data_IF_174464154938
#
_entry.id   IF_174464154938
#
_cell.length_a   1.000
_cell.length_b   1.000
_cell.length_c   1.000
_cell.angle_alpha   90.00
_cell.angle_beta   90.00
_cell.angle_gamma   90.00
#
_symmetry.space_group_name_H-M   'P 1'
#
loop_
_entity.id
_entity.type
_entity.pdbx_description
1 polymer ?
#
# COMPACT_ATOMS: atom_id res chain seq x y z
N UNK A 1 6.97 22.04 7.42
CA UNK A 1 8.16 22.33 6.93
C UNK A 1 9.11 23.20 7.53
N UNK A 2 8.61 24.38 7.12
CA UNK A 2 9.79 25.69 7.59
C UNK A 2 10.05 25.96 9.09
N UNK A 3 8.75 25.56 9.97
CA UNK A 3 9.31 25.96 11.15
C UNK A 3 10.12 24.59 12.19
N UNK A 4 9.46 23.64 11.18
CA UNK A 4 10.86 22.59 11.87
C UNK A 4 11.85 22.51 11.37
N UNK A 5 12.34 23.31 10.09
CA UNK A 5 13.78 23.38 9.86
C UNK A 5 14.55 24.46 10.40
N UNK A 6 13.28 25.10 10.73
CA UNK A 6 14.23 26.40 11.42
C UNK A 6 14.35 25.68 13.50
N UNK A 7 13.63 25.26 13.62
CA UNK A 7 14.03 24.80 14.86
C UNK A 7 15.41 23.05 15.42
N UNK A 8 15.02 22.23 13.86
CA UNK A 8 16.09 21.38 13.86
C UNK A 8 17.12 21.43 13.02
N UNK A 9 17.00 22.19 11.95
CA UNK A 9 18.16 22.69 10.87
C UNK A 9 17.42 21.63 10.01
N UNK A 10 18.30 21.75 8.79
CA UNK A 10 17.86 21.86 7.19
C UNK A 10 17.83 20.34 7.05
N UNK A 11 18.24 18.99 7.83
CA UNK A 11 17.63 17.66 7.41
C UNK A 11 16.46 17.58 8.33
N UNK A 12 15.59 18.47 8.82
CA UNK A 12 14.15 17.84 8.63
C UNK A 12 13.42 18.21 7.59
N UNK A 13 12.59 17.16 7.85
CA UNK A 13 11.32 16.97 7.06
C UNK A 13 10.40 16.44 7.96
N UNK A 14 9.46 16.66 7.75
CA UNK A 14 7.51 16.48 7.85
C UNK A 14 7.62 15.78 7.23
N UNK A 15 6.17 14.82 7.72
CA UNK A 15 5.90 13.79 7.34
C UNK A 15 4.92 14.22 5.51
N UNK A 16 4.72 15.35 5.50
CA UNK A 16 4.10 15.70 4.15
C UNK A 16 5.37 15.95 3.33
N UNK A 17 6.31 16.23 3.44
CA UNK A 17 7.03 15.75 2.67
C UNK A 17 7.36 14.66 2.01
N UNK A 18 7.05 13.56 3.08
CA UNK A 18 6.89 12.09 2.74
C UNK A 18 6.35 11.59 1.66
N UNK A 19 4.91 12.02 2.28
CA UNK A 19 3.77 11.59 1.52
C UNK A 19 3.35 12.37 0.04
N UNK A 20 3.96 13.53 0.19
CA UNK A 20 3.84 14.54 -1.45
C UNK A 20 4.81 13.74 -2.48
N UNK A 21 6.15 13.22 -1.84
CA UNK A 21 6.64 12.32 -2.76
C UNK A 21 6.18 11.05 -3.00
N UNK A 22 5.82 10.71 -2.02
CA UNK A 22 5.58 9.28 -2.04
C UNK A 22 4.15 8.83 -3.31
N UNK A 23 3.41 9.79 -3.08
CA UNK A 23 2.28 10.19 -4.17
C UNK A 23 2.70 10.58 -5.56
N UNK A 24 4.38 10.75 -5.91
CA UNK A 24 4.44 10.97 -7.28
C UNK A 24 3.99 11.86 -7.75
N UNK A 25 4.07 13.16 -7.25
CA UNK A 25 4.46 13.90 -7.97
C UNK A 25 4.83 14.08 -9.32
N UNK A 26 4.09 14.72 -10.86
CA UNK A 26 3.01 14.76 -10.96
C UNK A 26 2.21 13.74 -11.93
N UNK A 27 2.59 12.30 -11.93
CA UNK A 27 2.16 11.74 -12.77
C UNK A 27 1.20 10.32 -11.76
N UNK A 28 0.41 10.08 -12.41
CA UNK A 28 -0.42 8.66 -11.92
C UNK A 28 -0.06 7.68 -11.10
N UNK A 29 1.28 7.53 -11.99
CA UNK A 29 2.21 6.30 -11.03
C UNK A 29 3.55 6.99 -10.48
N UNK A 30 3.44 6.84 -9.53
CA UNK A 30 4.86 6.86 -8.45
C UNK A 30 6.05 6.48 -9.17
N UNK A 31 7.05 7.11 -9.00
CA UNK A 31 8.28 6.57 -10.28
C UNK A 31 8.91 5.67 -9.35
N UNK A 32 8.63 5.05 -7.79
CA UNK A 32 9.03 4.09 -7.07
C UNK A 32 8.70 3.07 -6.54
N UNK A 33 7.56 2.89 -7.85
CA UNK A 33 6.52 1.41 -7.03
C UNK A 33 6.78 0.53 -8.66
N UNK A 34 6.52 -0.59 -8.76
CA UNK A 34 6.31 -1.09 -9.83
C UNK A 34 7.09 -1.55 -10.48
N UNK A 35 8.60 -1.33 -10.12
CA UNK A 35 9.71 -1.44 -10.56
C UNK A 35 10.63 -1.89 -9.97
N UNK A 36 12.19 -2.68 -9.66
CA UNK A 36 13.23 -2.29 -8.85
C UNK A 36 14.00 -1.27 -8.54
N UNK A 37 13.29 0.32 -9.29
CA UNK A 37 13.55 1.32 -8.55
C UNK A 37 12.77 1.94 -6.83
N UNK A 38 12.30 0.15 -6.73
CA UNK A 38 11.50 0.50 -5.39
C UNK A 38 12.54 0.40 -4.38
N UNK A 39 13.38 -0.84 -4.41
CA UNK A 39 14.45 -0.69 -3.53
C UNK A 39 15.58 0.70 -3.23
N UNK A 40 16.23 1.39 -4.54
CA UNK A 40 16.82 2.64 -4.25
C UNK A 40 16.20 3.45 -3.78
N UNK A 41 14.71 4.06 -4.44
CA UNK A 41 13.87 5.07 -4.18
C UNK A 41 13.44 4.58 -2.59
N UNK A 42 13.22 3.41 -1.96
CA UNK A 42 12.82 3.33 -0.66
C UNK A 42 13.84 3.20 0.20
N UNK A 43 15.42 2.96 -0.02
CA UNK A 43 16.65 3.17 0.99
C UNK A 43 16.07 4.52 0.85
N UNK A 44 16.58 5.64 0.04
CA UNK A 44 17.28 6.73 -0.24
C UNK A 44 16.04 7.85 0.78
N UNK A 45 14.89 7.73 1.10
CA UNK A 45 13.55 8.04 1.89
C UNK A 45 13.94 7.80 3.23
N UNK A 46 13.90 5.94 3.49
CA UNK A 46 14.49 5.78 4.76
C UNK A 46 16.32 6.21 5.36
N UNK A 47 16.99 6.75 4.41
CA UNK A 47 17.96 7.75 4.94
C UNK A 47 17.74 9.12 4.98
N UNK A 48 16.55 9.81 4.66
CA UNK A 48 16.18 11.14 4.57
C UNK A 48 15.48 11.05 6.15
N UNK A 49 14.40 9.76 6.17
CA UNK A 49 14.04 9.90 7.54
C UNK A 49 14.54 9.50 8.76
N UNK A 50 15.31 8.61 8.83
CA UNK A 50 16.78 8.44 9.68
C UNK A 50 17.47 10.26 10.49
N UNK A 51 17.55 10.53 9.36
CA UNK A 51 18.57 12.00 9.26
C UNK A 51 17.30 13.29 9.75
N UNK A 52 16.36 13.13 9.37
CA UNK A 52 15.38 13.77 9.78
C UNK A 52 15.05 13.24 11.96
N UNK A 53 15.31 12.10 11.95
CA UNK A 53 15.19 11.52 13.27
C UNK A 53 16.40 12.50 14.11
N UNK A 54 17.51 12.30 13.59
CA UNK A 54 18.72 12.67 14.19
C UNK A 54 18.75 13.84 14.28
N UNK A 55 18.14 14.97 13.54
CA UNK A 55 17.88 16.25 13.26
C UNK A 55 17.61 16.86 14.43
N UNK A 56 16.51 15.67 15.23
CA UNK A 56 16.00 16.12 16.46
C UNK A 56 16.70 15.44 17.71
N UNK A 57 17.10 14.04 17.91
CA UNK A 57 17.92 13.91 18.79
C UNK A 57 18.83 13.04 17.87
N UNK A 58 20.15 13.29 18.14
CA UNK A 58 21.37 12.49 17.61
C UNK A 58 21.61 11.55 17.48
N UNK A 59 20.94 10.60 18.31
CA UNK A 59 21.36 8.88 18.82
C UNK A 59 19.98 8.10 18.40
N UNK A 60 18.84 9.11 17.73
CA UNK A 60 18.14 7.95 17.12
C UNK A 60 18.45 7.20 15.71
N UNK A 61 18.09 6.03 15.62
CA UNK A 61 17.92 5.42 14.36
C UNK A 61 16.96 4.80 13.57
N UNK A 62 16.22 5.04 12.29
CA UNK A 62 15.42 3.97 12.07
C UNK A 62 15.26 2.97 12.27
N UNK A 63 14.11 2.74 12.86
CA UNK A 63 14.17 1.15 13.21
C UNK A 63 13.14 0.28 12.33
N UNK A 64 13.20 -1.03 12.04
CA UNK A 64 12.69 -1.68 10.82
C UNK A 64 11.42 -2.75 11.81
N UNK A 65 10.57 -3.18 10.97
CA UNK A 65 9.93 -4.21 11.28
C UNK A 65 9.29 -5.78 10.39
N UNK A 66 10.31 -6.22 11.65
CA UNK A 66 9.95 -8.13 10.71
C UNK A 66 8.81 -8.49 10.96
N UNK A 67 7.57 -7.92 10.73
CA UNK A 67 6.55 -8.75 10.10
C UNK A 67 6.34 -10.18 10.40
N UNK A 68 7.73 -10.88 9.73
CA UNK A 68 7.66 -12.70 9.85
C UNK A 68 7.63 -13.26 10.78
N UNK A 69 7.71 -12.31 11.93
CA UNK A 69 8.07 -12.64 13.77
C UNK A 69 6.46 -12.76 13.85
N UNK A 70 5.72 -11.81 14.06
CA UNK A 70 4.46 -11.39 14.37
C UNK A 70 3.72 -12.39 13.16
N UNK A 71 3.78 -13.04 11.88
CA UNK A 71 3.37 -14.09 11.30
C UNK A 71 3.46 -15.23 12.22
N UNK A 72 4.60 -15.25 12.57
CA UNK A 72 4.49 -16.63 13.63
C UNK A 72 3.64 -16.48 14.75
N UNK A 73 3.15 -15.77 15.15
CA UNK A 73 2.49 -15.75 16.59
C UNK A 73 1.05 -16.56 16.49
N UNK A 74 0.75 -16.82 15.15
CA UNK A 74 -0.58 -17.21 14.85
C UNK A 74 -1.52 -16.81 14.62
N UNK A 75 -2.57 -16.83 13.88
CA UNK A 75 -3.71 -16.11 13.51
C UNK A 75 -4.77 -14.73 14.23
N UNK A 76 -3.78 -13.83 15.10
CA UNK A 76 -4.09 -13.03 15.56
C UNK A 76 -2.79 -12.42 15.76
N UNK A 77 -2.22 -11.51 14.59
CA UNK A 77 -0.85 -10.70 14.74
C UNK A 77 -1.20 -9.45 15.27
N UNK A 78 -2.69 -9.02 15.80
CA UNK A 78 -2.53 -7.87 16.32
C UNK A 78 -2.12 -7.84 18.03
N UNK A 79 -2.21 -9.13 18.53
CA UNK A 79 -1.46 -9.29 19.98
C UNK A 79 0.05 -9.27 20.07
N UNK A 80 0.63 -8.60 19.01
CA UNK A 80 2.20 -8.25 18.68
C UNK A 80 2.41 -7.03 19.60
N UNK A 81 3.47 -6.88 20.37
CA UNK A 81 4.04 -5.34 20.94
C UNK A 81 3.76 -3.76 19.81
N UNK A 82 4.24 -4.69 18.65
CA UNK A 82 3.85 -3.92 18.07
C UNK A 82 2.72 -2.88 17.61
N UNK A 83 1.54 -3.61 18.32
CA UNK A 83 0.37 -2.65 18.06
C UNK A 83 0.10 -2.43 19.18
N UNK A 84 0.91 -2.21 20.63
CA UNK A 84 0.43 -1.99 22.24
C UNK A 84 -0.10 -0.12 22.27
N UNK A 85 -0.54 0.09 22.83
CA UNK A 85 -0.82 1.54 23.37
C UNK A 85 0.71 2.41 23.23
N UNK A 86 1.82 1.75 23.62
CA UNK A 86 3.08 2.77 23.60
C UNK A 86 3.75 2.72 22.44
N UNK A 87 3.04 1.87 21.37
CA UNK A 87 4.14 1.77 19.45
C UNK A 87 2.71 2.03 18.60
N UNK A 88 2.18 1.73 18.09
CA UNK A 88 1.46 1.88 16.69
C UNK A 88 0.02 1.73 17.43
N UNK A 89 -0.40 1.41 18.46
CA UNK A 89 -1.75 1.65 19.22
C UNK A 89 -2.35 0.26 18.86
N UNK A 90 -3.27 -0.15 20.20
CA UNK A 90 -4.20 -1.83 19.89
C UNK A 90 -5.16 -1.34 18.94
N UNK A 91 -5.61 -2.62 18.67
CA UNK A 91 -6.72 -3.22 17.84
C UNK A 91 -8.06 -2.37 18.64
N UNK A 92 -8.14 -2.91 19.53
CA UNK A 92 -9.30 -1.97 20.55
C UNK A 92 -9.11 -0.73 21.36
N UNK A 93 -8.36 -0.26 20.59
CA UNK A 93 -8.01 1.46 20.50
C UNK A 93 -8.46 1.89 19.70
N UNK A 94 -9.06 1.25 18.13
CA UNK A 94 -10.42 2.04 17.65
C UNK A 94 -11.52 1.67 18.05
N UNK A 95 -12.34 2.56 18.65
CA UNK A 95 -13.44 2.54 18.82
C UNK A 95 -14.30 2.03 17.80
N UNK A 96 -15.29 0.51 17.64
CA UNK A 96 -16.38 0.29 17.09
C UNK A 96 -17.06 1.23 16.55
N UNK A 97 -17.37 1.95 17.58
CA UNK A 97 -18.74 3.04 17.15
C UNK A 97 -18.13 4.50 17.22
N UNK A 98 -16.68 4.70 16.84
CA UNK A 98 -16.15 6.26 15.87
C UNK A 98 -15.83 5.50 14.94
N UNK A 99 -17.43 6.43 13.54
CA UNK A 99 -17.51 6.28 12.51
C UNK A 99 -16.11 6.70 11.67
N UNK A 100 -15.40 7.72 12.47
CA UNK A 100 -14.28 8.57 11.95
C UNK A 100 -13.20 7.52 11.99
N UNK A 101 -12.55 6.47 12.48
CA UNK A 101 -11.64 5.70 12.87
C UNK A 101 -10.64 6.50 13.04
N UNK A 102 -10.13 7.14 13.84
CA UNK A 102 -9.35 7.79 14.18
C UNK A 102 -8.24 7.53 14.98
N UNK A 103 -6.96 7.65 14.86
CA UNK A 103 -5.88 6.57 15.26
C UNK A 103 -5.76 7.47 16.60
N UNK A 104 -5.82 6.52 17.73
CA UNK A 104 -5.08 6.85 19.13
C UNK A 104 -3.85 6.71 19.56
N UNK A 105 -4.18 7.27 20.90
CA UNK A 105 -2.60 6.83 21.68
C UNK A 105 -1.42 8.14 21.16
N UNK A 106 -0.68 7.69 20.91
CA UNK A 106 1.09 8.12 20.71
C UNK A 106 0.27 8.92 19.32
N UNK A 107 -0.37 8.44 18.43
CA UNK A 107 -0.02 8.57 17.02
C UNK A 107 -1.75 9.33 16.78
N UNK A 108 -2.53 10.01 17.82
CA UNK A 108 -3.40 10.06 17.84
C UNK A 108 -3.54 11.59 16.83
N UNK A 109 -4.40 12.29 16.53
CA UNK A 109 -4.90 13.54 15.91
C UNK A 109 -3.36 13.91 14.69
N UNK A 110 -2.45 13.31 14.25
CA UNK A 110 -1.91 13.58 13.46
C UNK A 110 -2.63 13.85 12.21
N UNK A 111 -2.00 15.34 11.64
CA UNK A 111 -3.01 15.90 10.93
C UNK A 111 -2.94 15.55 9.10
N UNK A 112 -4.06 15.21 8.75
CA UNK A 112 -3.13 14.76 6.68
C UNK A 112 -3.11 16.46 6.24
N UNK A 113 -2.15 16.57 5.08
CA UNK A 113 -2.04 17.44 4.86
C UNK A 113 -3.28 17.97 3.61
N UNK A 114 -3.41 19.22 3.55
CA UNK A 114 -4.11 19.88 2.70
C UNK A 114 -3.47 21.21 2.37
N UNK A 115 -4.08 20.98 0.40
CA UNK A 115 -3.80 22.59 -0.04
C UNK A 115 -3.87 21.89 -1.69
N UNK A 116 -4.10 22.23 -2.87
CA UNK A 116 -4.25 22.52 -3.88
C UNK A 116 -3.07 22.92 -4.88
N UNK A 117 -2.30 23.71 -4.19
CA UNK A 117 -1.77 24.51 -4.41
C UNK A 117 0.06 24.37 -4.19
N UNK A 118 0.46 22.89 -3.35
CA UNK A 118 1.52 22.46 -3.28
C UNK A 118 1.84 21.02 -3.31
N UNK A 119 0.28 20.64 -3.34
CA UNK A 119 0.15 18.86 -3.71
C UNK A 119 -0.38 18.88 -5.11
N UNK A 120 -0.07 18.10 -5.91
CA UNK A 120 -1.18 18.14 -7.24
C UNK A 120 -2.01 16.68 -7.04
N UNK A 121 -1.57 15.78 -6.43
CA UNK A 121 -2.43 14.67 -6.13
C UNK A 121 -2.88 14.90 -4.58
N UNK A 122 -4.38 14.99 -4.51
CA UNK A 122 -5.12 14.57 -3.75
C UNK A 122 -6.25 14.41 -3.75
N UNK A 123 -7.31 14.93 -2.84
CA UNK A 123 -8.65 13.36 -3.25
C UNK A 123 -9.53 14.82 -3.37
N UNK A 124 -11.19 14.40 -3.47
CA UNK A 124 -12.30 15.09 -3.93
C UNK A 124 -11.68 16.34 -2.31
N UNK A 125 -11.92 16.25 -1.43
CA UNK A 125 -11.96 16.84 -0.56
C UNK A 125 -10.45 18.01 -0.29
N UNK A 126 -9.40 17.75 -0.99
CA UNK A 126 -8.20 18.49 -1.23
C UNK A 126 -7.09 17.97 -0.63
N UNK A 127 -7.46 17.24 0.17
CA UNK A 127 -6.65 16.19 1.45
C UNK A 127 -5.40 15.78 0.52
N UNK A 128 -4.30 15.14 0.93
CA UNK A 128 -3.09 14.85 0.45
C UNK A 128 -3.28 13.25 0.06
N UNK A 129 -4.19 12.85 -0.12
CA UNK A 129 -4.43 11.19 -0.13
C UNK A 129 -4.39 11.27 -2.06
N UNK A 130 -4.29 9.53 -2.11
CA UNK A 130 -4.91 9.22 -2.94
C UNK A 130 -6.01 9.68 -3.51
N UNK A 131 -6.13 10.02 -5.49
CA UNK A 131 -7.65 10.76 -5.49
C UNK A 131 -8.82 9.78 -5.43
N UNK A 132 -8.99 8.25 -5.31
CA UNK A 132 -9.34 7.48 -5.24
C UNK A 132 -9.95 7.01 -3.90
N UNK A 133 -8.90 7.40 -2.58
CA UNK A 133 -9.15 7.38 -1.20
C UNK A 133 -9.74 8.67 -1.24
N UNK A 134 -11.03 8.62 -0.86
CA UNK A 134 -12.09 9.88 -0.82
C UNK A 134 -12.46 10.27 0.55
N UNK A 135 -11.70 9.41 1.70
CA UNK A 135 -11.96 9.81 3.29
C UNK A 135 -11.82 11.05 3.46
N UNK A 136 -12.56 12.06 4.36
CA UNK A 136 -12.49 13.35 4.24
C UNK A 136 -11.84 13.46 5.71
N UNK A 137 -11.52 12.74 6.16
CA UNK A 137 -10.83 12.81 7.72
C UNK A 137 -9.66 13.39 7.37
N UNK A 138 -9.70 14.46 8.42
CA UNK A 138 -8.38 15.70 8.55
C UNK A 138 -7.32 15.21 9.10
N UNK A 139 -7.41 13.96 10.21
CA UNK A 139 -6.58 13.51 11.05
C UNK A 139 -6.60 12.09 10.14
N UNK A 140 -5.19 11.24 11.01
CA UNK A 140 -4.71 10.01 10.65
C UNK A 140 -5.89 8.75 11.23
N UNK A 141 -6.44 8.24 10.31
CA UNK A 141 -7.48 7.06 10.46
C UNK A 141 -6.43 5.63 9.99
N UNK A 142 -7.65 4.47 10.88
CA UNK A 142 -6.77 3.02 10.52
C UNK A 142 -8.14 2.37 10.88
N UNK A 143 -8.40 1.35 10.54
CA UNK A 143 -9.62 0.34 10.33
C UNK A 143 -8.64 -1.07 10.56
N UNK A 144 -8.74 -2.11 11.37
CA UNK A 144 -8.40 -3.27 11.70
C UNK A 144 -9.63 -4.54 10.94
N UNK A 145 -10.71 -3.29 10.26
CA UNK A 145 -11.54 -4.47 9.40
C UNK A 145 -11.57 -3.50 7.96
N UNK A 146 -11.53 -4.55 6.71
CA UNK A 146 -12.32 -4.07 5.64
C UNK A 146 -13.28 -4.33 4.96
N UNK A 147 -14.50 -3.40 5.40
CA UNK A 147 -15.96 -3.46 5.41
C UNK A 147 -16.71 -4.24 6.28
N UNK A 148 -16.20 -4.82 7.25
CA UNK A 148 -17.00 -5.65 8.47
C UNK A 148 -16.34 -6.77 8.47
N UNK A 149 -15.72 -7.36 7.49
CA UNK A 149 -14.21 -8.47 7.77
C UNK A 149 -13.53 -7.87 8.99
N UNK A 150 -13.23 -8.73 9.86
CA UNK A 150 -11.71 -8.43 10.34
C UNK A 150 -10.65 -8.37 9.68
N UNK A 151 -9.30 -7.70 10.02
CA UNK A 151 -8.18 -7.90 9.20
C UNK A 151 -7.43 -8.99 9.97
N UNK A 152 -7.75 -8.77 11.54
CA UNK A 152 -6.70 -9.70 12.13
C UNK A 152 -7.25 -10.96 11.90
N UNK A 153 -7.87 -11.85 11.66
CA UNK A 153 -8.04 -13.06 11.01
C UNK A 153 -7.49 -13.49 9.70
N UNK A 154 -7.07 -12.17 9.10
CA UNK A 154 -5.88 -12.43 7.90
C UNK A 154 -4.66 -12.94 8.64
N UNK A 155 -4.05 -13.50 7.61
CA UNK A 155 -2.53 -13.88 7.95
C UNK A 155 -1.69 -12.37 7.09
N UNK A 156 -0.78 -12.48 7.91
CA UNK A 156 0.61 -11.72 7.21
C UNK A 156 1.33 -12.69 6.55
N UNK A 157 2.04 -12.03 5.65
CA UNK A 157 2.99 -12.36 5.09
C UNK A 157 4.03 -13.23 5.72
N UNK A 158 4.41 -14.63 5.48
CA UNK A 158 4.81 -15.38 6.53
C UNK A 158 6.30 -15.48 6.25
N UNK A 159 7.16 -16.67 7.01
CA UNK A 159 8.92 -17.37 6.40
C UNK A 159 8.54 -17.78 4.92
N UNK A 160 7.16 -18.41 4.78
CA UNK A 160 7.01 -19.25 3.23
C UNK A 160 7.38 -18.10 2.16
N UNK A 161 6.23 -17.09 2.36
CA UNK A 161 6.17 -15.67 1.62
C UNK A 161 7.86 -15.16 1.16
N UNK A 162 8.61 -14.72 2.48
CA UNK A 162 9.60 -14.24 2.26
C UNK A 162 10.78 -15.50 1.65
N UNK A 163 10.77 -16.71 2.10
CA UNK A 163 11.73 -17.59 1.68
C UNK A 163 11.50 -17.52 0.55
N UNK A 164 10.41 -17.96 -0.57
CA UNK A 164 9.89 -17.68 -1.73
C UNK A 164 10.64 -16.47 -2.72
N UNK A 165 11.11 -15.43 -2.04
CA UNK A 165 11.74 -14.19 -2.33
C UNK A 165 12.86 -14.46 -2.40
N UNK A 166 13.53 -14.79 -1.35
CA UNK A 166 14.96 -15.17 -1.16
C UNK A 166 15.39 -15.90 -1.95
N UNK A 167 14.54 -16.65 -2.83
CA UNK A 167 15.03 -17.62 -4.17
C UNK A 167 15.14 -17.10 -4.85
N UNK A 168 14.64 -16.27 -5.29
CA UNK A 168 15.21 -15.34 -6.57
C UNK A 168 16.51 -15.32 -7.18
N UNK A 169 16.93 -14.58 -8.02
CA UNK A 169 18.74 -14.75 -8.45
C UNK A 169 18.69 -13.22 -9.50
N UNK A 170 17.02 -12.52 -9.57
CA UNK A 170 17.22 -11.37 -10.58
C UNK A 170 16.41 -10.10 -9.82
N UNK A 171 17.38 -8.82 -10.08
CA UNK A 171 16.50 -7.83 -9.18
C UNK A 171 15.20 -7.47 -9.84
N UNK A 172 14.67 -8.22 -11.17
CA UNK A 172 13.30 -7.81 -11.72
C UNK A 172 12.38 -8.79 -10.65
N UNK A 173 12.81 -10.28 -10.47
CA UNK A 173 12.36 -11.21 -10.03
C UNK A 173 12.06 -10.84 -8.51
N UNK A 174 13.25 -10.41 -7.52
CA UNK A 174 13.05 -10.05 -5.88
C UNK A 174 12.24 -9.04 -6.17
N UNK A 175 12.29 -8.11 -6.71
CA UNK A 175 11.56 -6.67 -6.73
C UNK A 175 10.02 -7.49 -6.68
N UNK A 176 9.93 -7.85 -7.80
CA UNK A 176 7.98 -8.57 -8.11
C UNK A 176 7.48 -9.63 -6.82
N UNK A 177 8.33 -10.30 -6.40
CA UNK A 177 7.82 -11.05 -5.17
C UNK A 177 8.06 -10.08 -3.93
N UNK A 178 8.96 -8.96 -3.63
CA UNK A 178 8.86 -8.24 -2.52
C UNK A 178 7.96 -7.52 -2.34
N UNK A 179 7.58 -6.66 -3.07
CA UNK A 179 6.37 -5.21 -3.40
C UNK A 179 4.79 -6.23 -3.63
N UNK A 180 5.29 -6.85 -4.45
CA UNK A 180 3.73 -7.89 -4.22
C UNK A 180 3.44 -8.73 -3.52
N UNK A 181 4.12 -9.68 -2.95
CA UNK A 181 4.18 -11.28 -2.41
C UNK A 181 3.90 -10.67 -1.04
N UNK A 182 4.97 -9.66 -0.42
CA UNK A 182 5.38 -9.08 0.96
C UNK A 182 4.64 -7.70 1.18
N UNK A 183 5.18 -6.80 -0.03
CA UNK A 183 4.64 -5.43 0.71
C UNK A 183 3.47 -5.24 0.30
N UNK A 184 2.71 -4.99 -0.47
CA UNK A 184 1.37 -4.80 -0.96
C UNK A 184 0.36 -5.07 -0.32
N UNK A 185 0.17 -7.21 0.85
CA UNK A 185 -0.08 -7.14 1.43
C UNK A 185 -0.80 -6.70 2.78
N UNK A 186 0.49 -5.91 3.23
CA UNK A 186 0.03 -5.23 4.22
C UNK A 186 -0.68 -3.89 4.48
N UNK A 187 -0.99 -3.04 3.31
CA UNK A 187 -1.88 -2.24 2.92
C UNK A 187 -3.20 -2.43 3.67
N UNK A 188 -3.68 -3.75 3.04
CA UNK A 188 -5.49 -3.74 3.24
C UNK A 188 -5.70 -4.10 4.74
N UNK A 189 -4.58 -4.45 5.59
CA UNK A 189 -4.56 -5.39 6.77
C UNK A 189 -4.66 -4.05 8.02
N UNK A 190 -3.64 -3.60 7.74
CA UNK A 190 -3.83 -2.10 8.67
C UNK A 190 -4.45 -0.86 8.54
N UNK A 191 -4.49 -0.65 7.27
CA UNK A 191 -5.18 0.19 6.65
C UNK A 191 -6.72 0.27 6.79
N UNK A 192 -7.22 -0.70 6.51
CA UNK A 192 -8.95 -1.31 6.15
C UNK A 192 -9.62 0.15 5.77
N UNK A 193 -11.09 -0.59 5.72
CA UNK A 193 -11.69 0.07 5.19
C UNK A 193 -13.31 0.20 6.19
N UNK A 194 -13.97 1.45 5.64
CA UNK A 194 -14.98 1.52 6.60
C UNK A 194 -16.14 2.09 5.69
N UNK A 195 -17.55 2.33 6.54
CA UNK A 195 -18.58 2.66 5.71
C UNK A 195 -18.90 2.82 4.15
N UNK A 196 -18.72 1.44 4.07
CA UNK A 196 -18.85 0.36 2.46
C UNK A 196 -20.54 0.66 2.34
N UNK A 197 -20.50 0.58 1.48
CA UNK A 197 -21.88 0.01 0.57
C UNK A 197 -22.47 -1.17 0.61
N UNK A 198 -21.43 -1.89 0.08
CA UNK A 198 -21.53 -3.57 0.73
C UNK A 198 -20.93 -3.62 2.42
N UNK A 199 -21.80 -4.43 3.36
CA UNK A 199 -21.21 -4.88 4.68
C UNK A 199 -20.78 -6.53 4.43
N UNK A 200 -19.65 -7.12 4.88
CA UNK A 200 -18.87 -8.43 4.62
C UNK A 200 -19.48 -8.86 6.37
N UNK A 201 -20.07 -8.32 7.04
CA UNK A 201 -20.20 -8.75 8.72
C UNK A 201 -20.94 -9.88 8.67
N UNK A 202 -21.88 -9.92 7.37
CA UNK A 202 -22.82 -11.07 7.32
C UNK A 202 -22.12 -12.04 6.00
N UNK A 203 -20.92 -12.10 6.12
CA UNK A 203 -20.50 -12.99 5.06
C UNK A 203 -20.75 -14.47 5.34
N UNK A 204 -21.58 -15.20 5.04
CA UNK A 204 -21.78 -16.48 5.24
C UNK A 204 -20.13 -17.53 5.01
N UNK A 205 -20.12 -18.55 5.98
CA UNK A 205 -19.15 -19.02 6.35
C UNK A 205 -18.06 -19.82 4.94
N UNK A 206 -18.69 -20.05 4.34
CA UNK A 206 -18.50 -20.60 3.08
C UNK A 206 -18.40 -20.54 1.62
N UNK A 207 -18.39 -18.50 1.80
CA UNK A 207 -17.50 -17.66 1.13
C UNK A 207 -16.39 -16.97 1.66
N UNK A 208 -15.89 -16.89 3.46
CA UNK A 208 -15.35 -15.96 3.85
C UNK A 208 -13.78 -16.55 3.39
N UNK A 209 -12.72 -17.70 3.01
CA UNK A 209 -11.76 -17.26 2.41
C UNK A 209 -11.50 -16.83 1.37
N UNK A 210 -12.82 -16.87 0.47
CA UNK A 210 -12.92 -16.49 -1.28
C UNK A 210 -12.61 -15.24 -1.05
N UNK A 211 -13.49 -14.42 0.11
CA UNK A 211 -13.61 -12.89 0.11
C UNK A 211 -12.31 -12.41 0.88
N UNK A 212 -11.18 -13.14 1.66
CA UNK A 212 -10.44 -12.60 2.32
C UNK A 212 -9.54 -12.42 0.93
N UNK A 213 -9.63 -13.66 0.15
CA UNK A 213 -8.46 -13.36 -1.04
C UNK A 213 -8.78 -12.34 -1.87
N UNK A 214 -10.01 -12.00 -1.88
CA UNK A 214 -10.65 -10.70 -2.72
C UNK A 214 -10.60 -9.58 -2.18
N UNK A 215 -10.96 -9.31 -1.06
CA UNK A 215 -10.48 -7.81 -0.16
C UNK A 215 -9.07 -7.65 0.51
N UNK A 216 -7.86 -8.30 -0.01
CA UNK A 216 -6.50 -8.02 -0.01
C UNK A 216 -6.42 -7.36 -1.37
N UNK A 217 -7.10 -7.40 -2.30
CA UNK A 217 -6.81 -6.99 -3.96
C UNK A 217 -8.20 -5.54 -4.20
N UNK A 218 -8.78 -5.03 -3.00
CA UNK A 218 -9.43 -4.19 -2.74
C UNK A 218 -8.95 -3.13 -3.22
N UNK A 219 -7.81 -2.41 -2.74
CA UNK A 219 -6.78 -1.38 -3.40
C UNK A 219 -6.83 -1.14 -4.83
N UNK A 220 -5.82 -2.22 -4.96
CA UNK A 220 -5.70 -2.29 -6.38
C UNK A 220 -6.87 -2.57 -7.22
N UNK A 221 -7.82 -2.93 -6.98
CA UNK A 221 -9.43 -2.92 -8.00
C UNK A 221 -9.90 -1.47 -7.92
N UNK A 222 -9.38 -0.65 -6.61
CA UNK A 222 -9.43 1.10 -6.52
C UNK A 222 -9.26 1.70 -7.56
N UNK A 223 -7.35 1.75 -7.63
CA UNK A 223 -6.41 2.32 -8.39
C UNK A 223 -6.86 1.41 -10.15
N UNK A 224 -7.05 0.27 -10.50
CA UNK A 224 -7.27 -0.17 -11.93
C UNK A 224 -8.14 0.24 -12.78
N UNK A 225 -9.23 0.74 -11.86
CA UNK A 225 -11.17 1.35 -12.15
C UNK A 225 -10.60 2.79 -12.06
N UNK A 226 -10.34 3.20 -11.53
CA UNK A 226 -9.77 4.60 -11.35
C UNK A 226 -9.19 5.09 -12.58
N UNK A 227 -7.60 4.85 -12.79
CA UNK A 227 -7.20 5.13 -13.93
C UNK A 227 -7.73 4.43 -15.23
N UNK A 228 -8.88 3.85 -15.63
CA UNK A 228 -9.36 3.37 -16.76
C UNK A 228 -11.04 3.73 -16.80
N UNK A 229 -11.49 4.98 -15.83
CA UNK A 229 -12.25 5.28 -15.86
C UNK A 229 -13.68 4.33 -15.62
N UNK A 230 -13.14 3.87 -14.92
CA UNK A 230 -14.32 2.63 -14.30
C UNK A 230 -15.21 2.91 -13.11
N UNK A 231 -14.15 3.94 -12.47
CA UNK A 231 -14.24 4.47 -10.99
C UNK A 231 -13.97 6.22 -11.40
N UNK A 232 -15.46 6.76 -11.05
CA UNK A 232 -15.12 8.27 -11.11
C UNK A 232 -15.36 8.94 -9.64
N UNK A 233 -14.23 9.80 -9.38
CA UNK A 233 -14.63 10.39 -7.60
C UNK A 233 -15.12 11.88 -7.99
N UNK A 234 -15.56 12.36 -7.39
CA UNK A 234 -16.26 14.23 -7.39
C UNK A 234 -14.77 14.96 -7.58
N UNK A 235 -14.89 15.95 -8.12
CA UNK A 235 -13.82 16.85 -8.43
C UNK A 235 -13.15 17.77 -7.74
N UNK A 236 -14.41 18.11 -6.69
CA UNK A 236 -14.33 19.05 -5.65
C UNK A 236 -15.43 18.38 -4.45
N UNK A 237 -14.73 18.53 -2.93
CA UNK A 237 -15.88 18.12 -2.06
C UNK A 237 -15.54 19.11 -1.04
N UNK A 238 -16.43 20.27 -0.31
CA UNK A 238 -16.15 20.67 0.98
C UNK A 238 -16.00 19.92 2.11
N UNK A 239 -15.64 19.99 3.27
CA UNK A 239 -15.43 19.32 4.15
C UNK A 239 -16.27 19.46 5.24
N UNK A 240 -17.27 20.01 4.96
CA UNK A 240 -18.65 19.66 5.50
C UNK A 240 -19.70 18.28 4.61
N UNK A 241 -19.40 18.68 3.55
CA UNK A 241 -20.04 17.99 2.65
C UNK A 241 -19.90 16.28 2.97
N UNK A 242 -20.94 15.20 3.52
CA UNK A 242 -21.50 13.92 3.69
C UNK A 242 -20.23 12.93 2.52
N UNK A 243 -19.63 12.29 2.87
CA UNK A 243 -18.90 11.09 2.30
C UNK A 243 -20.10 10.45 1.38
N UNK A 244 -20.57 9.86 1.74
CA UNK A 244 -21.84 9.31 0.66
C UNK A 244 -22.07 10.09 -0.34
N UNK A 245 -22.35 11.42 -0.34
CA UNK A 245 -22.31 12.73 -1.45
C UNK A 245 -21.31 12.68 -2.11
N UNK A 246 -20.15 12.37 -1.85
CA UNK A 246 -18.72 12.69 -2.23
C UNK A 246 -18.36 11.39 -2.53
N UNK A 247 -18.41 10.46 -2.27
CA UNK A 247 -18.30 9.11 -2.68
C UNK A 247 -17.43 8.74 -4.08
N UNK A 248 -16.67 7.97 -4.35
CA UNK A 248 -16.45 7.64 -6.07
C UNK A 248 -17.62 6.44 -6.46
N UNK A 249 -17.61 6.55 -7.68
CA UNK A 249 -18.93 5.62 -7.58
C UNK A 249 -18.68 5.25 -9.06
N UNK A 250 -19.15 3.59 -9.96
CA UNK A 250 -18.94 2.92 -11.34
C UNK A 250 -20.23 3.85 -11.76
N UNK A 251 -20.23 4.81 -12.90
CA UNK A 251 -20.99 5.04 -13.67
C UNK A 251 -22.55 4.15 -14.13
N UNK A 252 -21.91 3.13 -14.58
CA UNK A 252 -22.18 1.84 -15.00
C UNK A 252 -23.49 1.24 -14.19
N UNK A 253 -22.66 0.71 -12.91
CA UNK A 253 -23.35 0.32 -11.81
C UNK A 253 -24.56 1.32 -11.52
N UNK A 254 -24.28 2.57 -11.02
CA UNK A 254 -24.89 3.67 -10.33
C UNK A 254 -26.13 3.82 -11.90
N UNK A 255 -25.93 3.88 -12.90
CA UNK A 255 -27.27 3.79 -13.99
C UNK A 255 -28.20 2.57 -14.13
N UNK A 256 -27.50 1.64 -14.21
CA UNK A 256 -28.25 0.20 -13.76
C UNK A 256 -29.02 0.06 -12.61
N UNK A 257 -28.68 0.68 -11.75
CA UNK A 257 -29.36 0.83 -10.28
C UNK A 257 -30.60 1.97 -10.20
N UNK A 258 -30.14 2.90 -11.06
CA UNK A 258 -31.24 3.66 -11.03
C UNK A 258 -32.06 3.63 -12.06
N UNK A 259 -32.06 2.60 -13.21
CA UNK A 259 -32.99 1.84 -13.94
C UNK A 259 -33.85 1.00 -13.47
N UNK A 260 -33.27 0.05 -12.36
CA UNK A 260 -34.27 -0.88 -11.78
C UNK A 260 -33.89 -1.17 -10.44
N UNK A 261 -34.55 -1.24 -9.02
CA UNK A 261 -34.57 -1.37 -7.88
C UNK A 261 -33.49 -2.56 -7.26
N UNK A 262 -33.67 -3.68 -7.98
CA UNK A 262 -32.74 -4.78 -7.89
C UNK A 262 -32.37 -5.36 -9.52
N UNK A 263 -30.93 -5.95 -9.57
CA UNK A 263 -30.30 -6.26 -10.50
C UNK A 263 -30.19 -8.08 -11.09
N UNK A 264 -30.70 -8.79 -11.91
CA UNK A 264 -30.27 -10.04 -11.96
C UNK A 264 -28.81 -10.56 -12.24
N UNK A 265 -29.29 -11.82 -12.06
CA UNK A 265 -27.55 -12.25 -11.79
C UNK A 265 -27.02 -12.27 -12.89
N UNK A 266 -27.72 -12.17 -14.30
CA UNK A 266 -26.38 -11.64 -15.31
C UNK A 266 -26.78 -10.21 -15.17
N UNK A 267 -27.21 -9.53 -15.01
CA UNK A 267 -26.62 -8.01 -14.59
C UNK A 267 -25.27 -7.66 -13.98
N UNK A 268 -25.59 -8.38 -12.47
CA UNK A 268 -24.39 -8.69 -11.66
C UNK A 268 -22.81 -9.08 -12.36
N UNK A 269 -23.48 -10.22 -13.24
CA UNK A 269 -21.98 -10.73 -13.89
C UNK A 269 -21.42 -9.76 -14.77
N UNK A 270 -22.30 -9.07 -15.64
CA UNK A 270 -21.89 -8.63 -16.41
C UNK A 270 -20.67 -7.39 -15.83
N UNK A 271 -21.19 -6.73 -14.26
CA UNK A 271 -20.48 -5.54 -14.03
C UNK A 271 -19.34 -6.15 -13.22
N UNK A 272 -19.66 -7.41 -13.00
CA UNK A 272 -18.23 -8.31 -11.91
C UNK A 272 -17.23 -8.33 -13.31
N UNK A 273 -17.77 -8.58 -14.41
CA UNK A 273 -16.56 -9.01 -15.14
C UNK A 273 -15.81 -8.28 -15.48
N UNK A 274 -16.35 -6.64 -15.90
CA UNK A 274 -16.05 -5.35 -16.04
C UNK A 274 -14.96 -4.83 -15.36
N UNK A 275 -15.57 -4.97 -14.04
CA UNK A 275 -14.53 -3.93 -12.31
C UNK A 275 -14.34 -5.35 -11.52
N UNK A 276 -13.64 -6.54 -12.10
CA UNK A 276 -12.87 -7.52 -11.27
C UNK A 276 -12.36 -8.21 -11.82
N UNK A 277 -13.12 -8.91 -12.96
CA UNK A 277 -12.82 -10.23 -13.72
C UNK A 277 -11.59 -10.04 -14.34
N UNK A 278 -11.92 -9.07 -15.33
CA UNK A 278 -11.07 -8.50 -16.61
C UNK A 278 -10.13 -8.29 -16.12
N UNK A 279 -10.30 -6.92 -15.03
CA UNK A 279 -8.86 -6.23 -14.25
C UNK A 279 -8.29 -7.56 -13.80
N UNK A 280 -8.65 -8.70 -13.48
CA UNK A 280 -7.19 -9.49 -12.32
C UNK A 280 -6.92 -9.96 -13.71
N UNK A 281 -7.91 -10.84 -14.90
CA UNK A 281 -7.09 -11.31 -16.05
C UNK A 281 -5.84 -10.42 -16.89
N UNK A 282 -6.14 -9.00 -16.49
CA UNK A 282 -5.41 -8.25 -17.30
C UNK A 282 -4.00 -6.98 -16.67
N UNK A 283 -4.26 -7.99 -14.95
CA UNK A 283 -3.19 -7.11 -14.01
C UNK A 283 -1.81 -7.64 -14.38
N UNK A 284 -0.82 -6.46 -14.26
CA UNK A 284 0.40 -6.95 -15.01
C UNK A 284 1.13 -7.42 -13.40
N UNK A 285 0.52 -7.16 -12.24
CA UNK A 285 0.89 -7.64 -11.17
C UNK A 285 0.07 -9.02 -10.18
N UNK A 286 0.75 -9.71 -9.63
CA UNK A 286 -0.10 -10.89 -9.11
C UNK A 286 -0.78 -10.37 -7.96
N UNK A 287 -2.00 -11.07 -8.46
CA UNK A 287 -3.12 -10.61 -7.43
C UNK A 287 -3.59 -12.47 -6.84
N UNK A 288 -4.32 -11.63 -5.60
CA UNK A 288 -4.83 -12.55 -5.16
C UNK A 288 -5.78 -13.29 -5.06
N UNK A 289 -6.84 -12.90 -5.89
CA UNK A 289 -7.97 -13.02 -6.06
C UNK A 289 -7.89 -13.84 -7.84
N UNK A 290 -6.49 -13.84 -7.99
CA UNK A 290 -6.39 -14.45 -9.28
C UNK A 290 -6.15 -16.05 -9.24
N UNK A 291 -5.69 -16.47 -8.12
CA UNK A 291 -5.13 -17.47 -7.29
C UNK A 291 -6.98 -18.46 -7.32
N UNK A 292 -7.65 -17.50 -7.20
CA UNK A 292 -9.24 -18.13 -6.59
C UNK A 292 -10.43 -17.72 -7.81
N UNK A 293 -9.92 -17.49 -9.36
CA UNK A 293 -10.84 -17.20 -10.15
C UNK A 293 -10.09 -17.79 -11.64
N UNK A 294 -11.08 -18.23 -12.52
CA UNK A 294 -11.00 -19.27 -13.24
C UNK A 294 -12.23 -19.08 -14.48
N UNK A 295 -12.06 -19.34 -15.51
CA UNK A 295 -13.41 -19.61 -16.53
C UNK A 295 -13.44 -20.61 -16.87
N UNK A 296 -15.20 -20.95 -16.62
CA UNK A 296 -15.45 -21.79 -17.66
C UNK A 296 -15.70 -22.50 -18.69
N UNK A 297 -16.51 -23.90 -19.18
CA UNK A 297 -15.99 -24.23 -20.81
C UNK A 297 -17.10 -22.74 -21.29
N UNK A 298 -17.58 -22.17 -21.33
CA UNK A 298 -18.29 -21.11 -22.03
C UNK A 298 -17.80 -19.56 -22.04
N UNK A 299 -16.70 -19.58 -21.40
CA UNK A 299 -15.65 -18.53 -21.39
C UNK A 299 -16.18 -17.70 -19.91
N UNK A 300 -17.15 -17.43 -19.09
CA UNK A 300 -17.31 -17.00 -18.33
C UNK A 300 -16.37 -17.45 -17.04
N UNK A 301 -16.42 -16.08 -16.37
CA UNK A 301 -15.54 -15.86 -15.07
C UNK A 301 -16.31 -16.94 -13.97
N UNK A 302 -15.59 -17.33 -12.79
CA UNK A 302 -16.01 -17.73 -12.10
C UNK A 302 -15.22 -18.21 -10.72
N UNK A 303 -15.47 -17.79 -9.45
CA UNK A 303 -14.56 -18.07 -8.04
C UNK A 303 -15.27 -19.42 -8.57
N UNK A 304 -14.10 -20.31 -7.80
CA UNK A 304 -13.37 -21.71 -8.08
C UNK A 304 -13.83 -21.94 -6.83
N UNK A 305 -14.10 -23.81 -6.48
CA UNK A 305 -15.22 -24.34 -5.01
C UNK A 305 -16.29 -23.92 -4.74
N UNK A 306 -17.05 -22.73 -5.37
CA UNK A 306 -18.41 -22.19 -4.88
C UNK A 306 -19.38 -23.00 -5.74
N UNK A 307 -20.40 -22.60 -5.51
CA UNK A 307 -21.77 -22.94 -6.08
C UNK A 307 -22.16 -21.88 -7.22
N UNK A 308 -23.05 -22.10 -8.05
CA UNK A 308 -23.55 -21.17 -8.87
C UNK A 308 -24.65 -19.82 -8.08
N UNK A 309 -25.54 -20.52 -7.19
CA UNK A 309 -25.41 -19.08 -5.90
C UNK A 309 -24.70 -18.34 -5.28
N UNK A 310 -23.65 -19.48 -4.69
CA UNK A 310 -22.74 -18.22 -4.04
C UNK A 310 -21.68 -17.58 -5.27
N UNK A 311 -21.26 -17.95 -5.84
CA UNK A 311 -20.92 -17.21 -7.44
C UNK A 311 -21.93 -15.97 -7.56
N UNK A 312 -22.86 -16.22 -7.79
CA UNK A 312 -24.11 -14.77 -7.86
C UNK A 312 -23.77 -13.89 -6.86
N UNK A 313 -23.58 -14.35 -5.22
CA UNK A 313 -23.48 -13.31 -4.39
C UNK A 313 -22.28 -12.92 -4.55
N UNK A 314 -21.28 -13.80 -4.80
CA UNK A 314 -19.22 -13.00 -4.87
C UNK A 314 -19.86 -11.60 -6.17
N UNK A 315 -20.31 -12.08 -7.29
CA UNK A 315 -20.32 -11.16 -8.31
C UNK A 315 -21.32 -9.47 -7.65
N UNK A 316 -22.46 -10.38 -7.31
CA UNK A 316 -23.09 -8.69 -6.25
C UNK A 316 -22.23 -7.91 -5.07
N UNK A 317 -21.59 -8.95 -4.24
CA UNK A 317 -20.78 -8.15 -3.35
C UNK A 317 -19.20 -7.63 -3.77
N UNK A 318 -18.98 -8.47 -4.55
CA UNK A 318 -17.63 -7.80 -4.90
C UNK A 318 -18.04 -6.60 -6.12
N UNK A 319 -18.73 -6.70 -6.87
CA UNK A 319 -18.95 -5.85 -7.92
C UNK A 319 -18.96 -4.01 -7.04
N UNK A 320 -20.14 -4.31 -5.38
CA UNK A 320 -20.53 -3.10 -4.41
C UNK A 320 -19.29 -2.77 -3.95
N UNK A 321 -18.41 -3.74 -3.65
CA UNK A 321 -17.44 -2.95 -2.89
C UNK A 321 -16.27 -2.26 -3.99
N UNK A 322 -15.95 -2.52 -4.77
CA UNK A 322 -15.48 -1.93 -6.04
C UNK A 322 -15.76 -0.50 -6.62
N UNK A 323 -17.42 -0.70 -6.74
CA UNK A 323 -17.73 0.36 -7.34
C UNK A 323 -18.59 1.40 -6.61
N UNK A 324 -18.64 0.94 -5.02
CA UNK A 324 -19.28 2.41 -3.95
C UNK A 324 -17.79 1.94 -3.40
N UNK A 325 -16.57 2.19 -3.18
CA UNK A 325 -16.22 2.12 -2.29
C UNK A 325 -16.39 2.97 -1.01
N UNK A 326 -16.02 2.35 0.03
CA UNK A 326 -15.93 2.65 1.49
C UNK A 326 -14.45 4.26 1.96
N UNK A 327 -14.44 4.29 2.97
CA UNK A 327 -14.07 4.97 3.71
C UNK A 327 -12.64 4.16 3.91
N UNK A 328 -11.26 4.74 3.23
CA UNK A 328 -10.07 4.11 2.98
C UNK A 328 -9.07 4.59 4.40
N UNK A 329 -8.53 3.87 5.01
CA UNK A 329 -7.44 4.10 5.85
C UNK A 329 -6.18 5.08 5.68
N UNK A 330 -5.04 5.93 5.84
CA UNK A 330 -4.50 6.25 4.85
C UNK A 330 -3.15 5.02 4.46
N UNK A 331 -3.06 4.16 5.58
CA UNK A 331 -1.75 3.01 5.22
C UNK A 331 -2.89 2.28 4.06
N UNK A 332 -3.72 2.05 3.69
CA UNK A 332 -4.81 0.99 2.89
C UNK A 332 -4.49 1.47 1.58
N UNK A 333 -4.59 3.34 0.94
CA UNK A 333 -3.42 3.34 -0.01
C UNK A 333 -2.28 3.20 -0.36
N UNK A 334 -1.98 2.43 -1.36
CA UNK A 334 -0.24 2.23 -1.08
C UNK A 334 0.62 3.79 -1.57
N UNK A 335 -0.24 4.74 -2.09
CA UNK A 335 0.84 5.93 -2.39
C UNK A 335 0.45 7.24 -1.09
N UNK A 336 -0.47 7.01 -0.55
CA UNK A 336 -1.01 7.85 0.73
C UNK A 336 -0.37 7.06 2.15
N UNK A 337 0.15 5.97 1.99
CA UNK A 337 0.51 5.16 2.81
C UNK A 337 1.50 6.52 4.00
N UNK A 338 2.23 6.72 3.33
CA UNK A 338 3.23 7.41 3.80
C UNK A 338 2.87 8.67 5.08
N UNK A 339 1.73 8.72 5.24
CA UNK A 339 0.57 9.73 6.28
C UNK A 339 0.58 8.93 7.16
N UNK A 340 1.10 7.81 7.47
CA UNK A 340 1.04 6.90 8.72
C UNK A 340 2.53 6.42 8.83
N UNK A 341 3.06 6.85 10.35
CA UNK A 341 3.95 6.47 10.68
C UNK A 341 4.16 4.69 10.28
N UNK A 342 3.53 3.37 10.44
CA UNK A 342 3.67 2.37 10.35
C UNK A 342 5.07 2.29 8.88
N UNK A 343 4.47 3.07 7.76
CA UNK A 343 5.07 2.98 6.47
C UNK A 343 6.84 3.08 6.94
N UNK A 344 7.55 3.75 7.36
CA UNK A 344 8.74 3.99 8.06
C UNK A 344 9.25 2.50 8.27
N UNK A 345 9.02 2.20 9.09
CA UNK A 345 9.47 0.84 9.84
C UNK A 345 8.95 -0.63 8.88
N UNK A 346 8.12 -0.45 7.84
CA UNK A 346 7.78 -1.20 6.86
C UNK A 346 9.07 -1.37 5.83
N UNK A 347 9.23 -0.13 5.17
CA UNK A 347 10.06 0.14 4.27
C UNK A 347 11.21 0.06 4.26
N UNK A 348 12.14 0.49 5.76
CA UNK A 348 12.97 0.05 6.11
C UNK A 348 13.57 -1.02 6.28
N UNK A 349 12.56 -2.21 6.48
CA UNK A 349 12.54 -4.06 6.47
C UNK A 349 12.65 -4.45 5.06
N UNK A 350 12.49 -3.53 3.66
CA UNK A 350 12.48 -4.10 2.40
C UNK A 350 14.33 -3.64 2.20
N UNK A 351 14.85 -2.36 2.83
CA UNK A 351 16.76 -2.65 2.36
C UNK A 351 16.99 -3.36 3.18
N UNK A 352 16.71 -4.20 4.17
CA UNK A 352 17.07 -4.91 4.99
C UNK A 352 17.01 -6.23 4.03
N UNK A 353 16.34 -6.67 3.52
CA UNK A 353 16.04 -7.71 2.28
C UNK A 353 17.14 -7.74 1.51
N UNK A 354 16.71 -6.52 0.95
CA UNK A 354 17.49 -6.31 -0.38
C UNK A 354 19.39 -6.45 0.08
N UNK A 355 19.67 -5.79 0.96
CA UNK A 355 21.04 -5.85 1.70
C UNK A 355 21.49 -7.19 1.82
N UNK A 356 20.57 -8.10 2.42
CA UNK A 356 21.06 -9.70 2.62
C UNK A 356 20.87 -10.49 1.06
N UNK A 357 19.84 -10.13 0.71
CA UNK A 357 20.25 -10.84 -1.05
C UNK A 357 21.70 -10.25 -1.92
N UNK A 358 22.17 -8.98 -1.76
CA UNK A 358 23.44 -8.49 -2.33
C UNK A 358 24.78 -9.72 -1.47
N UNK A 359 24.52 -9.55 -0.37
CA UNK A 359 25.20 -10.78 0.30
C UNK A 359 25.48 -12.01 0.03
N UNK A 360 24.24 -11.95 -0.58
CA UNK A 360 24.33 -13.58 -0.65
C UNK A 360 25.20 -14.10 -2.59
N UNK A 361 25.37 -14.81 -2.44
CA UNK A 361 26.81 -15.29 -3.77
C UNK A 361 25.36 -15.69 -5.16
N UNK A 362 25.62 -15.14 -6.21
CA UNK A 362 24.76 -15.33 -7.52
C UNK A 362 23.55 -14.42 -7.23
N UNK A 363 23.15 -13.40 -7.13
CA UNK A 363 22.14 -12.16 -6.65
C UNK A 363 23.02 -11.20 -8.45
N UNK A 364 22.06 -11.16 -9.11
CA UNK A 364 22.38 -10.00 -10.12
C UNK A 364 21.23 -8.77 -9.76
N UNK A 365 22.19 -7.99 -9.42
CA UNK A 365 21.90 -6.43 -8.85
C UNK A 365 21.17 -5.37 -9.78
N UNK A 366 21.63 -5.85 -11.13
CA UNK A 366 21.28 -4.74 -12.44
C UNK A 366 20.20 -5.45 -13.18
N UNK A 367 19.14 -3.85 -13.89
CA UNK A 367 17.85 -4.17 -14.59
C UNK A 367 17.94 -3.47 -15.87
N UNK A 368 17.58 -3.89 -16.84
CA UNK A 368 17.22 -2.78 -17.75
C UNK A 368 16.15 -2.13 -17.78
N UNK A 369 15.92 -0.92 -18.49
CA UNK A 369 15.05 -0.15 -18.67
C UNK A 369 13.83 -0.84 -19.56
N UNK A 370 13.61 -1.81 -20.75
CA UNK A 370 12.99 -2.31 -21.57
C UNK A 370 12.18 -3.46 -20.37
N UNK A 371 12.83 -3.94 -19.56
CA UNK A 371 11.88 -5.24 -18.86
C UNK A 371 10.87 -4.49 -18.00
N UNK A 372 11.00 -2.87 -17.89
CA UNK A 372 9.54 -2.40 -17.13
C UNK A 372 8.66 -1.60 -17.95
N UNK A 373 8.29 -1.16 -17.92
CA UNK A 373 7.18 -0.32 -18.84
C UNK A 373 7.91 0.75 -18.99
N UNK A 374 8.31 1.14 -20.14
CA UNK A 374 9.14 2.25 -20.65
C UNK A 374 8.49 3.64 -20.90
N UNK A 375 7.84 3.91 -19.60
CA UNK A 375 6.93 5.25 -20.04
C UNK A 375 6.88 5.92 -18.34
N UNK A 376 7.80 5.25 -17.39
CA UNK A 376 8.17 6.06 -16.43
C UNK A 376 9.24 6.69 -16.20
N UNK A 377 9.74 7.76 -15.91
CA UNK A 377 10.87 8.03 -15.59
C UNK A 377 11.20 7.94 -14.28
N UNK A 378 12.31 7.50 -13.94
CA UNK A 378 12.68 6.56 -13.01
C UNK A 378 13.23 5.10 -12.70
N UNK A 379 12.41 4.54 -13.93
CA UNK A 379 12.80 3.52 -13.19
C UNK A 379 13.57 2.18 -13.86
N UNK A 380 14.18 3.27 -14.71
CA UNK A 380 16.00 2.63 -15.76
C UNK A 380 16.95 2.67 -14.74
N UNK A 381 17.68 1.60 -15.10
CA UNK A 381 18.77 1.26 -14.09
C UNK A 381 19.75 2.78 -13.76
N UNK A 382 19.72 3.32 -14.78
CA UNK A 382 20.37 4.63 -14.92
C UNK A 382 19.49 5.92 -14.76
N UNK A 383 18.58 5.71 -14.86
CA UNK A 383 17.38 6.91 -14.59
C UNK A 383 17.42 7.77 -13.20
N UNK A 384 17.51 8.79 -13.07
CA UNK A 384 17.56 10.03 -12.32
C UNK A 384 16.45 9.75 -11.23
N UNK A 385 17.04 9.40 -9.94
CA UNK A 385 15.48 9.12 -9.35
C UNK A 385 15.46 10.62 -8.17
N UNK A 386 14.08 11.37 -8.92
CA UNK A 386 14.44 12.23 -8.08
C UNK A 386 13.22 12.77 -7.10
N UNK A 387 13.58 13.41 -6.10
CA UNK A 387 14.43 14.61 -6.21
C UNK A 387 15.83 14.46 -5.29
N UNK A 388 16.11 12.82 -5.30
CA UNK A 388 17.19 13.29 -3.64
C UNK A 388 18.33 13.28 -4.30
N UNK A 389 19.25 14.59 -4.18
CA UNK A 389 20.33 14.99 -4.31
C UNK A 389 21.59 15.16 -2.93
N UNK A 390 20.59 14.64 -1.90
CA UNK A 390 21.72 14.20 -0.93
C UNK A 390 21.60 12.85 0.03
N UNK A 391 22.91 12.14 -0.17
CA UNK A 391 22.26 10.61 0.69
C UNK A 391 23.29 10.58 1.70
N UNK A 392 23.00 10.03 2.90
CA UNK A 392 23.82 10.16 4.17
C UNK A 392 23.79 11.73 4.75
N UNK A 393 23.06 12.28 4.53
CA UNK A 393 23.47 13.99 5.15
C UNK A 393 25.02 14.43 4.50
N UNK A 394 25.80 13.74 4.31
CA UNK A 394 27.44 14.16 3.56
C UNK A 394 27.77 14.11 2.26
N UNK A 395 26.65 13.10 1.67
CA UNK A 395 26.83 12.93 0.40
C UNK A 395 26.09 13.54 -0.51
N UNK A 396 26.72 14.61 -1.20
CA UNK A 396 25.50 15.34 -2.15
C UNK A 396 26.03 15.81 -4.15
N UNK A 397 25.31 15.66 -4.42
CA UNK A 397 25.37 15.51 -5.93
C UNK A 397 24.69 16.61 -6.70
N UNK A 398 25.62 17.21 -7.71
CA UNK A 398 24.72 18.31 -8.40
C UNK A 398 24.03 17.76 -9.30
N UNK A 399 22.39 17.51 -9.19
CA UNK A 399 21.34 17.00 -9.54
C UNK A 399 20.84 15.39 -8.78
N UNK A 400 20.18 14.59 -9.33
CA UNK A 400 19.56 13.76 -8.52
C UNK A 400 20.45 12.70 -9.02
N UNK A 401 20.64 11.73 -7.87
CA UNK A 401 21.08 10.26 -7.67
C UNK A 401 20.49 9.79 -8.53
N UNK A 402 21.27 9.03 -9.61
CA UNK A 402 20.75 7.70 -10.33
C UNK A 402 20.61 6.25 -9.82
N UNK A 403 19.62 5.42 -10.30
CA UNK A 403 19.63 4.07 -9.87
C UNK A 403 20.96 3.25 -9.64
N UNK A 404 21.58 3.23 -10.30
CA UNK A 404 23.29 3.37 -10.43
C UNK A 404 23.96 3.38 -9.25
N UNK A 405 24.16 4.83 -9.25
CA UNK A 405 24.34 5.37 -7.98
C UNK A 405 24.31 5.03 -6.51
N UNK A 406 22.78 4.80 -6.80
CA UNK A 406 22.55 4.26 -4.98
C UNK A 406 22.62 3.29 -4.93
N UNK A 407 22.64 2.25 -5.96
CA UNK A 407 23.06 0.74 -5.29
C UNK A 407 24.69 0.86 -4.94
N UNK A 408 25.19 1.30 -5.81
CA UNK A 408 26.54 1.29 -4.84
C UNK A 408 26.45 1.71 -3.80
N UNK A 409 25.73 2.83 -3.61
CA UNK A 409 26.02 3.66 -2.48
C UNK A 409 25.30 3.01 -1.01
N UNK A 410 23.86 2.01 -1.48
CA UNK A 410 23.68 1.14 -0.52
C UNK A 410 24.40 -0.33 -0.31
N UNK A 411 25.51 -0.32 -1.09
CA UNK A 411 26.14 -1.51 -0.55
C UNK A 411 26.73 -1.66 0.60
N UNK A 412 26.01 -3.42 1.09
CA UNK A 412 26.35 -3.65 2.52
C UNK A 412 27.58 -4.41 2.92
N UNK A 413 28.58 -4.43 1.60
CA UNK A 413 30.12 -4.43 1.29
C UNK A 413 30.91 -3.47 1.85
N UNK A 414 30.18 -2.32 1.67
CA UNK A 414 31.26 -1.14 1.59
C UNK A 414 31.48 -0.49 3.31
N UNK A 415 32.17 0.07 3.60
CA UNK A 415 32.77 0.42 4.99
C UNK A 415 32.08 1.96 4.70
N UNK A 416 30.97 2.73 3.33
CA UNK A 416 30.23 3.71 3.45
C UNK A 416 29.21 3.43 3.71
N UNK A 417 28.03 2.68 4.23
CA UNK A 417 27.19 2.96 5.17
C UNK A 417 27.14 3.34 6.08
N UNK A 418 26.53 4.19 6.45
CA UNK A 418 26.60 4.79 7.78
C UNK A 418 25.98 4.29 9.22
N UNK A 419 25.08 2.79 8.83
CA UNK A 419 24.32 1.75 9.74
C UNK A 419 24.81 0.62 9.66
N UNK A 420 25.15 -0.29 10.16
CA UNK A 420 24.95 -2.01 10.32
C UNK A 420 23.93 -2.68 10.37
N UNK A 421 23.22 -3.86 9.94
CA UNK A 421 21.96 -4.59 10.73
C UNK A 421 22.98 -5.20 11.62
N UNK A 422 22.21 -5.80 12.60
CA UNK A 422 22.61 -6.39 14.09
C UNK A 422 22.57 -7.67 14.26
N UNK A 423 21.33 -8.64 12.89
CA UNK A 423 21.78 -9.30 11.96
C UNK A 423 21.45 -9.36 10.99
N UNK A 424 21.48 -10.28 9.89
CA UNK A 424 20.64 -11.09 8.55
C UNK A 424 20.47 -12.17 8.86
N UNK A 425 19.65 -12.28 9.99
CA UNK A 425 19.51 -13.68 9.92
C UNK A 425 17.96 -13.31 10.56
N UNK A 426 16.91 -14.87 10.28
CA UNK A 426 15.33 -14.87 10.36
C UNK A 426 15.21 -16.26 10.96
N UNK A 427 16.14 -16.24 12.44
CA UNK A 427 16.03 -17.41 12.91
C UNK A 427 14.83 -17.97 13.21
N UNK A 428 13.66 -17.63 12.71
CA UNK A 428 12.17 -18.12 13.19
C UNK A 428 11.70 -18.70 11.78
N UNK A 429 12.44 -18.35 10.92
CA UNK A 429 12.08 -18.73 9.49
C UNK A 429 12.69 -20.11 9.33
N UNK A 430 13.53 -20.37 9.70
CA UNK A 430 14.31 -21.57 9.70
C UNK A 430 15.62 -21.51 8.38
N UNK A 431 15.57 -21.10 8.35
CA UNK A 431 16.70 -20.35 7.06
C UNK A 431 18.33 -21.20 7.04
#
# INVERSE_FOLDING_TARGET
MVEGRAKYGDNFYGVEWYTRWHLGSPTANSPWHASPVFFTSHAIFGSHFERSLQSIYPALSAHYWDFTIDAALSTDWSGSFFWSEGWFGPHSSIDVADMHKATTGRWANIVIGRNMSTFNTHNSYGLVNEPYNNNPSNVLTRSFSICGMPTTAMSLPSCEELMGTFEQTTMTDFHSSTEYDLHVELHPLFGGAWDCEASLDETPDSLLDTMSYFVRDLTNYYIMNYYDDALTCPSYCSLDTDFHDCRCECDDLSGMLEESETLSNDQWYQVFEKVVANKTATATMPLQTAKILSQNKEGKWKFEGLSNKENAMMYESTSMLVCYPGRIGQFMGPLDSANDPIFFPTHINWERNWNYMRLKNNFNNTWNSGDTWSMVKGWAYTDPVAPFTNAYGNIRKKGYFTNDELIDLFDPSLDMLPFIWDDMSWKHCNL
#
